data_IF_963833792710
#
_entry.id   IF_963833792710
#
_cell.length_a   1.000
_cell.length_b   1.000
_cell.length_c   1.000
_cell.angle_alpha   90.00
_cell.angle_beta   90.00
_cell.angle_gamma   90.00
#
_symmetry.space_group_name_H-M   'P 1'
#
loop_
_entity.id
_entity.type
_entity.pdbx_description
1 polymer ?
#
# COMPACT_ATOMS: atom_id res chain seq x y z
N UNK A 1 -15.20 -6.77 -23.60
CA UNK A 1 -13.76 -6.26 -23.42
C UNK A 1 -13.76 -7.91 -24.92
N UNK A 2 -13.28 -7.66 -25.67
CA UNK A 2 -12.72 -8.76 -26.68
C UNK A 2 -12.29 -9.33 -26.27
N UNK A 3 -11.86 -10.85 -26.86
CA UNK A 3 -11.01 -12.31 -26.40
C UNK A 3 -9.84 -12.00 -26.53
N UNK A 4 -9.50 -11.27 -27.08
CA UNK A 4 -7.97 -11.38 -27.69
C UNK A 4 -7.21 -10.51 -26.35
N UNK A 5 -8.47 -9.75 -25.00
CA UNK A 5 -7.34 -9.65 -24.53
C UNK A 5 -7.72 -10.47 -22.94
N UNK A 6 -7.53 -11.42 -22.69
CA UNK A 6 -7.53 -12.46 -21.94
C UNK A 6 -6.35 -13.31 -22.01
N UNK A 7 -6.02 -13.78 -23.10
CA UNK A 7 -4.63 -14.49 -23.40
C UNK A 7 -3.34 -13.76 -22.74
N UNK A 8 -3.34 -12.68 -23.50
CA UNK A 8 -2.58 -11.37 -23.54
C UNK A 8 -2.48 -11.20 -21.69
N UNK A 9 -3.72 -11.18 -21.37
CA UNK A 9 -3.80 -10.87 -19.92
C UNK A 9 -2.98 -11.90 -18.78
N UNK A 10 -2.76 -13.37 -19.02
CA UNK A 10 -2.34 -13.85 -18.32
C UNK A 10 -1.30 -14.28 -18.84
N UNK A 11 -0.91 -14.09 -19.81
CA UNK A 11 0.48 -14.32 -20.20
C UNK A 11 1.55 -13.14 -20.22
N UNK A 12 0.77 -11.82 -19.39
CA UNK A 12 1.67 -10.85 -19.23
C UNK A 12 0.86 -10.68 -17.88
N UNK A 13 0.13 -11.48 -16.78
CA UNK A 13 -0.17 -11.08 -15.43
C UNK A 13 0.54 -10.45 -14.59
N UNK A 14 1.93 -10.63 -14.19
CA UNK A 14 2.10 -10.14 -13.41
C UNK A 14 2.51 -8.32 -13.57
N UNK A 15 2.68 -8.15 -14.90
CA UNK A 15 2.84 -6.31 -15.57
C UNK A 15 1.54 -6.04 -15.89
N UNK A 16 0.36 -6.55 -16.08
CA UNK A 16 -1.16 -6.59 -16.47
C UNK A 16 -1.28 -5.68 -15.31
N UNK A 17 -1.32 -6.79 -13.45
CA UNK A 17 -2.08 -6.25 -12.87
C UNK A 17 -1.74 -4.95 -12.08
N UNK A 18 -0.01 -4.74 -12.47
CA UNK A 18 1.09 -4.01 -11.82
C UNK A 18 0.66 -2.68 -12.42
N UNK A 19 -0.03 -2.29 -13.86
CA UNK A 19 0.36 -1.66 -14.35
C UNK A 19 -1.28 -1.23 -14.41
N UNK A 20 -1.91 -1.93 -14.52
CA UNK A 20 -3.59 -1.76 -14.94
C UNK A 20 -4.83 -1.81 -13.71
N UNK A 21 -4.41 -2.26 -12.57
CA UNK A 21 -5.09 -2.30 -11.63
C UNK A 21 -4.10 -2.47 -10.30
N UNK A 22 -4.56 -0.94 -9.98
CA UNK A 22 -3.83 -0.86 -8.37
C UNK A 22 -4.55 -1.15 -7.36
N UNK A 23 -5.54 -1.41 -7.23
CA UNK A 23 -6.09 -2.17 -6.76
C UNK A 23 -5.99 -3.71 -6.05
N UNK A 24 -5.56 -4.44 -6.90
CA UNK A 24 -5.06 -5.93 -7.15
C UNK A 24 -3.90 -6.18 -6.37
N UNK A 25 -2.92 -4.90 -6.80
CA UNK A 25 -1.24 -4.65 -6.42
C UNK A 25 -1.11 -3.82 -5.29
N UNK A 26 -2.48 -3.77 -4.19
CA UNK A 26 -2.11 -3.22 -2.91
C UNK A 26 -0.95 -2.56 -2.34
N UNK A 27 -0.05 -2.57 -1.99
CA UNK A 27 1.39 -2.49 -1.27
C UNK A 27 0.96 -3.18 -0.34
N UNK A 28 0.27 -2.36 0.90
CA UNK A 28 0.49 -2.90 2.19
C UNK A 28 0.02 -4.50 2.23
N UNK A 29 -0.90 -5.12 1.50
CA UNK A 29 -1.46 -6.70 1.41
C UNK A 29 0.03 -7.49 0.65
N UNK A 30 0.44 -6.92 -0.46
CA UNK A 30 0.81 -7.63 -1.81
C UNK A 30 2.88 -7.58 -0.86
N UNK A 31 2.57 -6.26 -0.77
CA UNK A 31 4.57 -5.89 -0.01
C UNK A 31 4.80 -6.17 1.23
N UNK A 32 3.59 -5.66 1.97
CA UNK A 32 3.20 -5.82 3.27
C UNK A 32 4.16 -3.99 4.31
N UNK A 33 3.87 -2.98 3.31
CA UNK A 33 3.89 -1.65 3.28
C UNK A 33 3.47 -1.21 4.70
N UNK A 34 4.17 -0.21 5.78
CA UNK A 34 3.78 -0.20 6.76
C UNK A 34 2.72 -0.74 7.62
N UNK A 35 3.23 -2.31 7.33
CA UNK A 35 2.69 -2.82 8.46
C UNK A 35 2.66 -2.56 10.23
N UNK A 36 3.55 -2.04 10.35
CA UNK A 36 3.79 -1.59 11.82
C UNK A 36 2.82 -0.35 12.41
N UNK A 37 2.70 0.17 11.38
CA UNK A 37 1.76 1.96 11.47
C UNK A 37 0.81 0.99 11.67
N UNK A 38 0.14 0.51 10.56
CA UNK A 38 -0.78 -0.08 10.13
C UNK A 38 -2.12 -1.16 11.60
N UNK A 39 -0.93 -1.91 11.96
CA UNK A 39 -1.52 -2.78 13.21
C UNK A 39 -1.74 -1.77 14.40
N UNK A 40 -0.27 -0.99 14.94
CA UNK A 40 -0.33 -0.36 16.28
C UNK A 40 -1.11 1.57 16.04
N UNK A 41 -0.72 1.95 14.87
CA UNK A 41 -1.06 3.37 15.33
C UNK A 41 -2.41 3.51 14.23
N UNK A 42 -2.87 3.08 13.23
CA UNK A 42 -4.01 3.00 12.94
C UNK A 42 -5.38 2.39 13.48
N UNK A 43 -5.33 2.86 14.61
CA UNK A 43 -6.26 2.42 15.56
C UNK A 43 -7.85 3.02 15.59
N UNK A 44 -7.73 3.92 14.85
CA UNK A 44 -8.83 5.13 14.53
C UNK A 44 -8.75 5.68 13.02
N UNK A 45 -10.26 6.20 12.45
CA UNK A 45 -10.02 6.36 11.14
C UNK A 45 -9.28 7.90 11.19
N UNK A 46 -9.03 8.73 12.44
CA UNK A 46 -8.46 10.16 12.22
C UNK A 46 -6.65 9.87 12.39
N UNK A 47 -6.07 8.97 13.44
CA UNK A 47 -5.13 7.93 13.00
C UNK A 47 -4.65 7.78 11.69
N UNK A 48 -5.50 6.90 10.91
CA UNK A 48 -5.75 6.42 9.49
C UNK A 48 -5.33 7.70 8.60
N UNK A 49 -5.97 8.44 8.91
CA UNK A 49 -5.61 9.97 7.96
C UNK A 49 -4.44 10.49 7.99
N UNK A 50 -4.03 10.69 9.06
CA UNK A 50 -2.64 11.15 9.98
C UNK A 50 -1.61 10.31 9.00
N UNK A 51 -1.40 8.76 9.08
CA UNK A 51 -1.15 7.45 8.35
C UNK A 51 -0.90 7.67 6.87
N UNK A 52 -2.02 7.99 6.35
CA UNK A 52 -2.12 8.73 4.74
C UNK A 52 -1.68 9.93 4.45
N UNK A 53 -1.64 10.80 5.05
CA UNK A 53 -1.02 11.71 4.71
C UNK A 53 0.70 11.97 5.01
N UNK A 54 1.23 10.98 5.67
CA UNK A 54 2.46 10.81 6.23
C UNK A 54 3.16 9.98 4.82
N UNK A 55 2.42 8.87 4.81
CA UNK A 55 3.26 8.09 3.41
C UNK A 55 2.95 8.92 2.27
N UNK A 56 2.17 9.64 2.14
CA UNK A 56 1.89 10.34 0.33
C UNK A 56 3.29 11.52 0.69
N UNK A 57 3.66 12.22 1.00
CA UNK A 57 4.68 12.91 1.83
C UNK A 57 5.59 12.60 1.55
N UNK A 58 6.09 11.24 2.27
CA UNK A 58 7.15 10.28 2.49
C UNK A 58 7.79 9.89 0.99
N UNK A 59 6.84 8.75 1.02
CA UNK A 59 6.86 7.64 -0.21
C UNK A 59 7.24 8.65 -1.64
N UNK A 60 6.15 9.23 -2.18
CA UNK A 60 6.51 10.17 -3.60
C UNK A 60 7.68 11.01 -3.43
N UNK A 61 7.55 12.03 -2.81
CA UNK A 61 8.76 12.47 -2.68
C UNK A 61 10.51 11.92 -2.50
N UNK A 62 10.46 10.28 -1.34
CA UNK A 62 11.46 10.04 -1.40
C UNK A 62 11.65 9.13 -2.66
N UNK A 63 10.70 8.89 -3.50
CA UNK A 63 11.08 8.38 -4.65
C UNK A 63 11.90 9.09 -5.77
N UNK A 64 11.15 10.17 -6.03
CA UNK A 64 12.00 11.11 -7.23
C UNK A 64 12.95 11.48 -6.76
N UNK A 65 13.36 11.67 -5.37
CA UNK A 65 14.45 12.46 -5.23
C UNK A 65 15.55 11.53 -5.29
N UNK A 66 15.46 10.33 -4.93
CA UNK A 66 16.06 8.81 -5.09
C UNK A 66 16.46 8.86 -6.45
N UNK A 67 15.37 8.69 -7.84
CA UNK A 67 15.73 8.32 -9.14
C UNK A 67 16.51 9.49 -9.69
N UNK A 68 16.23 10.78 -8.83
CA UNK A 68 17.60 12.23 -9.71
C UNK A 68 18.88 11.90 -8.85
N UNK A 69 19.19 11.42 -7.91
CA UNK A 69 20.41 11.46 -6.82
C UNK A 69 20.81 10.24 -7.53
N UNK A 70 20.32 8.97 -7.78
CA UNK A 70 20.74 7.72 -7.37
C UNK A 70 20.86 7.11 -9.32
N UNK A 71 20.53 7.89 -10.30
CA UNK A 71 20.19 8.09 -12.15
C UNK A 71 21.41 6.95 -12.38
N UNK A 72 22.80 7.26 -12.19
CA UNK A 72 24.04 6.83 -12.61
C UNK A 72 24.38 5.87 -11.88
N UNK A 73 23.64 5.48 -10.60
CA UNK A 73 24.32 4.40 -9.48
C UNK A 73 24.33 3.45 -9.65
N UNK A 74 25.08 2.26 -10.09
CA UNK A 74 24.78 0.65 -9.28
C UNK A 74 23.24 0.31 -8.54
N UNK A 75 22.93 -0.81 -9.19
CA UNK A 75 21.48 -1.36 -8.44
C UNK A 75 22.15 -1.46 -6.72
N UNK A 76 22.98 -2.17 -6.29
CA UNK A 76 22.77 -2.23 -4.85
C UNK A 76 23.35 -1.10 -4.35
N UNK A 77 24.31 0.20 -4.92
CA UNK A 77 24.59 1.75 -3.91
C UNK A 77 23.36 2.35 -3.51
N UNK A 78 22.18 1.83 -4.95
CA UNK A 78 21.09 2.31 -4.57
C UNK A 78 20.21 2.12 -3.69
N UNK A 79 20.57 0.65 -3.21
CA UNK A 79 19.87 0.09 -2.15
C UNK A 79 20.39 0.68 -0.90
N UNK A 80 21.39 0.75 -0.91
CA UNK A 80 22.06 1.41 0.49
C UNK A 80 21.57 2.79 0.49
N UNK A 81 21.97 3.93 -0.50
CA UNK A 81 21.59 5.42 -0.36
C UNK A 81 19.75 5.39 -0.12
N UNK A 82 19.06 4.75 -0.28
CA UNK A 82 17.75 4.99 -0.27
C UNK A 82 17.36 5.10 1.28
N UNK A 83 17.62 4.36 2.35
CA UNK A 83 17.55 4.78 3.54
C UNK A 83 17.93 6.07 4.39
N UNK A 84 19.00 6.41 3.53
CA UNK A 84 19.56 7.51 3.90
C UNK A 84 18.55 8.80 3.37
N UNK A 85 18.16 8.87 2.18
CA UNK A 85 17.70 10.10 1.29
C UNK A 85 16.28 9.93 1.84
N UNK A 86 15.62 8.77 1.82
CA UNK A 86 13.75 8.56 2.69
C UNK A 86 14.02 9.37 4.71
N UNK A 87 15.53 8.93 5.32
CA UNK A 87 15.40 9.52 6.65
C UNK A 87 15.49 11.53 6.36
N UNK A 88 16.22 11.95 5.70
CA UNK A 88 16.07 13.30 5.64
C UNK A 88 15.08 13.50 4.55
N UNK A 89 14.71 13.13 3.73
CA UNK A 89 13.01 13.50 3.41
C UNK A 89 11.94 13.33 4.44
N UNK A 90 11.89 12.15 5.20
CA UNK A 90 11.30 12.19 6.21
C UNK A 90 11.27 13.60 7.90
N UNK A 91 12.77 13.92 7.51
CA UNK A 91 12.69 15.16 8.66
C UNK A 91 12.26 16.31 8.29
N UNK A 92 12.36 16.74 6.88
CA UNK A 92 11.09 17.73 6.04
C UNK A 92 9.68 17.43 6.28
N UNK A 93 9.50 16.15 5.81
CA UNK A 93 7.76 15.93 6.45
C UNK A 93 7.36 15.66 7.81
N UNK A 94 8.53 15.51 8.74
CA UNK A 94 7.72 15.66 10.13
C UNK A 94 7.77 16.93 10.82
N UNK A 95 8.62 18.15 10.02
CA UNK A 95 8.27 19.24 10.48
C UNK A 95 7.04 19.86 9.80
N UNK A 96 7.17 19.63 8.67
CA UNK A 96 5.80 20.09 8.00
C UNK A 96 4.31 19.73 8.63
N UNK A 97 4.37 18.18 8.49
CA UNK A 97 2.88 18.03 9.42
C UNK A 97 2.99 17.91 10.78
N UNK A 98 4.48 18.45 11.57
CA UNK A 98 4.06 18.89 13.33
C UNK A 98 3.58 20.49 13.23
N UNK A 99 4.17 21.45 12.08
CA UNK A 99 3.56 23.00 12.17
C UNK A 99 1.84 22.70 11.88
N UNK A 100 1.69 22.25 10.53
CA UNK A 100 -0.06 21.99 10.20
C UNK A 100 -0.86 21.31 10.98
N UNK A 101 -0.59 20.16 11.98
CA UNK A 101 -1.25 19.27 12.97
C UNK A 101 -0.93 19.20 14.35
N UNK A 102 0.06 20.20 14.76
CA UNK A 102 0.61 20.00 15.48
C UNK A 102 0.90 18.90 16.62
N UNK A 103 0.30 19.16 17.66
CA UNK A 103 0.39 17.45 18.63
C UNK A 103 -0.28 16.44 18.12
N UNK A 104 -0.82 16.33 17.25
CA UNK A 104 -1.35 15.41 17.00
C UNK A 104 -0.95 14.20 15.97
N UNK A 105 -0.04 15.00 15.37
CA UNK A 105 1.21 14.17 14.54
C UNK A 105 2.12 13.02 16.16
N UNK A 106 2.39 13.70 17.52
CA UNK A 106 2.73 12.94 18.12
C UNK A 106 1.94 11.79 18.41
N UNK A 107 0.76 11.02 18.53
CA UNK A 107 0.02 10.47 18.87
C UNK A 107 0.62 9.31 17.85
N UNK A 108 1.17 9.22 17.15
CA UNK A 108 1.84 8.20 15.97
C UNK A 108 2.98 7.78 16.26
N UNK A 109 3.73 8.67 17.38
CA UNK A 109 4.47 8.32 18.16
C UNK A 109 5.83 7.85 17.21
N UNK A 110 6.28 6.82 17.56
CA UNK A 110 7.65 5.74 17.13
C UNK A 110 7.07 5.42 15.68
N UNK A 111 6.30 5.14 15.43
CA UNK A 111 5.69 4.61 14.16
C UNK A 111 5.66 5.87 13.02
N UNK A 112 6.11 7.02 13.26
CA UNK A 112 6.47 7.87 12.16
C UNK A 112 7.39 7.73 11.87
N UNK A 113 8.63 7.25 12.13
CA UNK A 113 10.23 7.58 12.10
C UNK A 113 10.08 5.83 11.23
N UNK A 114 9.86 4.93 12.17
CA UNK A 114 9.84 3.14 11.60
C UNK A 114 9.30 3.90 9.99
N UNK A 115 8.26 4.37 9.54
CA UNK A 115 8.16 4.74 7.56
C UNK A 115 8.95 5.01 6.84
N UNK A 116 10.09 5.60 7.48
CA UNK A 116 11.64 5.95 6.73
C UNK A 116 12.10 4.43 5.67
N UNK A 117 11.60 3.37 6.16
CA UNK A 117 12.17 1.82 5.73
C UNK A 117 11.04 1.64 4.60
N UNK A 118 9.75 2.36 4.43
CA UNK A 118 8.69 1.60 3.27
C UNK A 118 9.14 2.26 1.71
N UNK A 119 9.47 3.28 1.41
CA UNK A 119 9.96 3.39 0.47
C UNK A 119 11.55 2.45 0.00
N UNK A 120 11.99 2.02 0.49
CA UNK A 120 12.83 1.43 0.28
C UNK A 120 12.69 -0.63 0.26
N UNK A 121 10.75 -1.12 0.71
CA UNK A 121 10.72 -1.91 0.55
C UNK A 121 9.98 -1.96 -0.52
N UNK A 122 8.94 -0.87 -1.05
CA UNK A 122 8.53 -0.64 -2.27
C UNK A 122 9.04 -0.33 -3.32
N UNK A 123 10.84 0.08 -3.32
CA UNK A 123 11.44 -0.01 -4.31
C UNK A 123 11.83 -1.73 -4.38
N UNK A 124 12.38 -2.43 -2.98
CA UNK A 124 13.34 -4.07 -3.52
C UNK A 124 11.85 -4.81 -4.55
N UNK A 125 10.49 -4.87 -4.61
CA UNK A 125 9.23 -5.33 -5.06
C UNK A 125 9.21 -4.69 -6.50
N UNK A 126 9.86 -3.77 -6.64
CA UNK A 126 10.36 -2.90 -8.16
C UNK A 126 11.50 -3.44 -8.89
N UNK A 127 11.66 -4.27 -9.42
CA UNK A 127 12.62 -5.13 -10.16
C UNK A 127 13.41 -3.83 -11.28
N UNK A 128 12.65 -2.21 -10.92
CA UNK A 128 12.91 -2.01 -12.48
C UNK A 128 14.46 -1.07 -12.41
N UNK A 129 15.32 -1.77 -13.24
CA UNK A 129 16.91 -1.19 -13.05
C UNK A 129 17.03 0.26 -13.03
N UNK A 130 16.51 1.00 -14.20
CA UNK A 130 16.19 2.25 -14.99
C UNK A 130 14.99 2.91 -14.38
N UNK A 131 14.58 3.65 -13.98
CA UNK A 131 13.47 4.78 -13.80
C UNK A 131 13.57 5.76 -14.05
N UNK A 132 12.28 6.31 -14.71
CA UNK A 132 12.64 8.39 -15.43
C UNK A 132 11.70 8.40 -14.21
N UNK A 133 12.12 9.85 -13.95
CA UNK A 133 11.42 10.73 -13.02
C UNK A 133 10.02 10.43 -12.96
N UNK A 134 9.17 10.75 -14.51
CA UNK A 134 8.07 10.40 -14.65
C UNK A 134 7.47 8.94 -13.86
N UNK A 135 8.45 8.15 -14.36
CA UNK A 135 7.78 6.50 -14.11
C UNK A 135 7.57 6.07 -12.39
N UNK A 136 8.68 7.38 -11.79
CA UNK A 136 8.89 7.23 -10.50
C UNK A 136 7.79 7.92 -9.80
N UNK A 137 7.26 8.97 -10.39
CA UNK A 137 6.09 10.12 -9.85
C UNK A 137 4.84 9.05 -9.65
N UNK A 138 4.22 8.73 -11.34
CA UNK A 138 3.37 7.91 -11.54
C UNK A 138 3.00 6.81 -10.88
N UNK A 139 4.24 5.72 -10.28
CA UNK A 139 4.26 4.39 -10.07
C UNK A 139 4.35 4.87 -7.68
N UNK A 140 4.92 6.08 -7.99
CA UNK A 140 5.16 6.49 -6.38
C UNK A 140 3.53 7.19 -6.01
N UNK A 141 2.47 8.00 -6.88
CA UNK A 141 0.96 8.18 -6.05
C UNK A 141 0.50 7.17 -6.65
N UNK A 142 0.37 5.84 -7.57
CA UNK A 142 0.14 4.83 -7.51
C UNK A 142 0.00 3.65 -5.96
N UNK A 143 1.15 3.49 -5.74
CA UNK A 143 1.52 3.32 -3.91
C UNK A 143 0.90 3.70 -3.17
N UNK A 144 0.56 4.80 -3.37
CA UNK A 144 0.20 5.78 -2.24
C UNK A 144 -1.55 5.76 -2.32
N UNK A 145 -1.86 5.47 -3.37
CA UNK A 145 -3.33 5.62 -3.46
C UNK A 145 -3.97 4.41 -2.96
N UNK A 146 -3.06 2.64 -3.23
CA UNK A 146 -3.14 1.83 -3.02
C UNK A 146 -3.09 1.63 -1.62
N UNK A 147 -1.73 2.61 -0.45
CA UNK A 147 -1.97 2.59 0.52
C UNK A 147 -2.84 3.41 1.25
N UNK A 148 -3.55 4.31 0.90
CA UNK A 148 -4.84 5.49 1.64
C UNK A 148 -5.90 4.35 1.51
N UNK A 149 -6.62 3.44 0.74
CA UNK A 149 -7.29 2.69 0.27
C UNK A 149 -7.28 1.46 1.38
N UNK A 150 -6.05 1.05 0.97
CA UNK A 150 -6.06 0.11 2.54
C UNK A 150 -6.07 0.44 4.14
N UNK A 151 -5.19 1.45 4.29
CA UNK A 151 -5.13 2.02 5.88
C UNK A 151 -6.94 2.76 5.94
N UNK A 152 -7.55 3.47 5.08
CA UNK A 152 -9.04 3.85 5.47
C UNK A 152 -10.03 2.51 5.70
N UNK A 153 -9.87 1.76 4.88
CA UNK A 153 -10.39 0.24 5.04
C UNK A 153 -10.21 -0.02 6.62
N UNK A 154 -9.20 -0.15 6.87
CA UNK A 154 -8.43 -1.43 7.97
C UNK A 154 -8.72 -0.32 9.06
N UNK A 155 -8.48 0.72 9.26
CA UNK A 155 -8.96 1.75 10.18
C UNK A 155 -10.21 2.00 10.59
N UNK A 156 -11.25 1.84 9.49
CA UNK A 156 -12.41 2.09 9.94
C UNK A 156 -13.24 0.50 10.62
N UNK A 157 -12.82 -0.24 9.97
CA UNK A 157 -13.59 -1.66 10.52
C UNK A 157 -12.57 -1.44 11.80
N UNK A 158 -11.62 -1.29 12.88
CA UNK A 158 -11.08 -1.30 13.53
C UNK A 158 -11.68 -0.23 14.68
N UNK A 159 -12.00 1.07 14.38
CA UNK A 159 -12.53 1.48 14.94
C UNK A 159 -14.19 1.45 15.00
N UNK A 160 -14.95 0.52 14.02
CA UNK A 160 -16.08 0.30 14.21
C UNK A 160 -16.10 -1.35 15.37
N UNK A 161 -14.79 -1.99 15.21
CA UNK A 161 -15.26 -3.35 15.98
C UNK A 161 -14.66 -2.84 17.34
N UNK A 162 -13.57 -2.18 17.67
CA UNK A 162 -13.46 -1.60 18.76
C UNK A 162 -13.86 -0.71 19.84
N UNK A 163 -14.64 0.12 19.07
CA UNK A 163 -15.63 1.51 19.78
C UNK A 163 -17.20 1.64 19.38
N UNK A 164 -17.16 0.71 18.72
CA UNK A 164 -18.65 1.11 17.69
C UNK A 164 -18.47 2.45 17.57
N UNK A 165 -17.97 3.02 16.99
CA UNK A 165 -18.09 4.65 16.29
C UNK A 165 -17.27 4.29 15.08
N UNK A 166 -17.57 5.17 14.25
CA UNK A 166 -16.32 5.83 13.09
C UNK A 166 -16.59 7.26 13.17
N UNK A 167 -15.22 7.80 12.84
CA UNK A 167 -14.96 9.18 13.06
C UNK A 167 -14.99 9.91 14.28
N UNK A 168 -15.30 9.01 15.51
CA UNK A 168 -15.65 9.73 16.42
C UNK A 168 -17.26 9.70 17.04
N UNK A 169 -17.71 9.10 15.99
CA UNK A 169 -19.49 9.01 15.71
C UNK A 169 -19.86 8.31 16.26
N UNK A 170 -20.51 7.44 17.73
CA UNK A 170 -21.27 6.45 18.45
C UNK A 170 -22.15 5.68 17.25
N UNK A 171 -22.48 4.73 16.58
CA UNK A 171 -22.66 4.36 15.83
C UNK A 171 -23.66 3.15 16.95
N UNK A 172 -23.27 2.73 17.39
CA UNK A 172 -23.97 1.42 18.28
C UNK A 172 -23.15 1.78 19.69
N UNK A 173 -24.32 1.20 20.69
CA UNK A 173 -23.60 1.81 22.08
C UNK A 173 -23.10 1.03 22.80
N UNK A 174 -22.31 -0.30 22.15
CA UNK A 174 -21.17 -1.03 22.73
C UNK A 174 -19.96 -1.22 21.92
N UNK A 175 -19.21 -1.86 22.40
CA UNK A 175 -17.98 -2.23 21.28
C UNK A 175 -18.40 -4.02 20.97
N UNK A 176 -18.44 -4.29 19.69
CA UNK A 176 -18.52 -5.40 19.54
C UNK A 176 -17.67 -6.31 19.51
N UNK A 177 -16.31 -5.67 19.41
CA UNK A 177 -14.61 -6.65 19.78
C UNK A 177 -13.51 -5.64 19.94
N UNK A 178 -14.13 -5.37 21.53
CA UNK A 178 -13.00 -4.54 22.07
C UNK A 178 -11.65 -4.95 22.00
N UNK A 179 -11.09 -5.77 21.78
CA UNK A 179 -9.77 -6.62 21.55
C UNK A 179 -9.24 -6.21 20.29
N UNK A 180 -9.90 -5.42 19.14
CA UNK A 180 -9.51 -4.94 17.80
C UNK A 180 -8.84 -3.59 17.95
N UNK A 181 -9.38 -2.51 19.21
CA UNK A 181 -8.55 -1.33 19.54
C UNK A 181 -7.08 -2.08 19.92
N UNK A 182 -6.95 -3.36 20.48
CA UNK A 182 -5.59 -3.80 21.34
C UNK A 182 -4.02 -3.92 19.88
N UNK A 183 -2.83 -3.80 19.93
CA UNK A 183 -2.15 -4.38 19.33
C UNK A 183 -2.42 -6.22 18.46
N UNK A 184 -2.40 -7.15 19.41
CA UNK A 184 -2.94 -8.16 19.18
C UNK A 184 -4.53 -7.89 18.40
N UNK A 185 -5.68 -7.78 18.55
CA UNK A 185 -6.52 -7.86 17.76
C UNK A 185 -6.22 -7.37 16.27
N UNK A 186 -5.30 -5.80 16.59
CA UNK A 186 -5.01 -5.76 14.74
C UNK A 186 -4.07 -6.21 13.78
N UNK A 187 -3.60 -6.90 14.49
CA UNK A 187 -2.76 -8.06 13.89
C UNK A 187 -3.67 -9.41 13.43
N UNK A 188 -4.70 -9.87 14.28
CA UNK A 188 -5.59 -10.74 14.05
C UNK A 188 -6.55 -9.90 12.66
N UNK A 189 -7.19 -8.61 12.58
CA UNK A 189 -7.90 -8.51 11.72
C UNK A 189 -7.02 -7.64 10.14
N UNK A 190 -5.82 -7.76 10.22
CA UNK A 190 -5.21 -7.19 9.20
C UNK A 190 -4.41 -8.61 8.52
N UNK A 191 -4.25 -9.92 9.19
CA UNK A 191 -3.71 -11.10 9.07
C UNK A 191 -5.54 -11.71 7.99
N UNK A 192 -6.75 -11.56 9.21
CA UNK A 192 -7.63 -12.00 7.97
C UNK A 192 -8.37 -11.17 6.91
N UNK A 193 -7.84 -9.54 6.74
CA UNK A 193 -8.14 -8.85 5.60
C UNK A 193 -7.30 -9.41 4.78
N UNK A 194 -5.67 -9.98 4.73
CA UNK A 194 -4.56 -10.13 4.11
C UNK A 194 -5.12 -11.80 3.34
N UNK A 195 -5.42 -12.46 4.14
CA UNK A 195 -5.78 -13.96 3.69
C UNK A 195 -7.26 -13.99 2.96
N UNK A 196 -8.14 -12.95 2.83
CA UNK A 196 -9.28 -12.76 2.32
C UNK A 196 -9.06 -11.93 0.88
N UNK A 197 -8.04 -11.19 0.54
CA UNK A 197 -7.61 -10.54 -0.59
C UNK A 197 -7.00 -11.33 -0.80
N UNK A 198 -5.96 -12.53 -0.57
CA UNK A 198 -4.83 -13.36 -0.98
C UNK A 198 -5.98 -14.21 -2.05
N UNK A 199 -7.29 -14.33 -1.28
CA UNK A 199 -8.29 -15.46 -2.13
C UNK A 199 -8.99 -14.78 -3.34
N UNK A 200 -8.97 -13.66 -2.85
CA UNK A 200 -9.96 -12.45 -3.85
C UNK A 200 -9.40 -12.42 -5.01
N UNK A 201 -7.56 -12.35 -5.02
CA UNK A 201 -6.62 -12.05 -6.33
C UNK A 201 -6.65 -13.25 -6.65
N UNK A 202 -6.51 -14.73 -6.00
CA UNK A 202 -6.47 -15.80 -6.50
C UNK A 202 -7.18 -16.22 -7.54
N UNK A 203 -8.94 -15.82 -6.90
CA UNK A 203 -10.25 -15.93 -7.44
C UNK A 203 -10.34 -15.04 -8.58
N UNK A 204 -9.65 -14.01 -8.81
CA UNK A 204 -9.95 -13.31 -10.21
C UNK A 204 -8.89 -13.83 -11.05
N UNK A 205 -7.44 -14.42 -10.77
CA UNK A 205 -6.36 -14.72 -12.02
C UNK A 205 -7.28 -15.91 -12.05
N UNK A 206 -7.61 -16.66 -11.34
CA UNK A 206 -8.22 -18.23 -11.68
C UNK A 206 -9.62 -18.27 -12.83
N UNK A 207 -10.44 -16.68 -12.45
CA UNK A 207 -11.20 -16.48 -13.51
C UNK A 207 -10.61 -16.03 -15.18
N UNK A 208 -9.79 -15.46 -15.07
CA UNK A 208 -8.81 -14.73 -16.22
C UNK A 208 -7.58 -16.00 -16.87
N UNK A 209 -7.98 -16.80 -16.26
CA UNK A 209 -7.11 -18.18 -16.79
C UNK A 209 -7.74 -19.10 -18.17
N UNK A 210 -9.05 -19.09 -17.03
CA UNK A 210 -10.00 -19.59 -17.72
C UNK A 210 -11.04 -19.50 -18.66
N UNK A 211 -11.22 -17.99 -18.86
CA UNK A 211 -11.37 -17.24 -19.80
C UNK A 211 -10.09 -17.31 -20.53
N UNK A 212 -9.13 -17.23 -20.67
CA UNK A 212 -7.79 -17.39 -21.71
C UNK A 212 -7.73 -18.52 -22.32
N UNK A 213 -8.26 -19.74 -21.52
CA UNK A 213 -7.93 -21.43 -21.88
C UNK A 213 -9.19 -21.64 -23.01
N UNK A 214 -10.89 -20.92 -22.79
CA UNK A 214 -11.62 -20.82 -23.51
C UNK A 214 -11.29 -20.15 -24.84
N UNK A 215 -10.66 -19.24 -25.01
CA UNK A 215 -10.44 -18.52 -25.98
C UNK A 215 -9.16 -19.26 -26.76
N UNK A 216 -8.31 -19.93 -26.26
CA UNK A 216 -6.95 -20.61 -27.44
C UNK A 216 -7.89 -21.97 -27.87
N UNK A 217 -8.88 -22.46 -26.95
CA UNK A 217 -9.83 -24.24 -27.31
C UNK A 217 -10.37 -23.03 -28.49
N UNK A 218 -11.56 -22.33 -28.46
CA UNK A 218 -12.27 -21.52 -29.86
C UNK A 218 -11.38 -21.12 -30.86
N UNK A 219 -10.25 -21.07 -30.72
CA UNK A 219 -9.24 -20.57 -31.85
C UNK A 219 -8.80 -21.29 -32.61
N UNK A 220 -8.21 -22.50 -32.36
CA UNK A 220 -7.96 -23.56 -32.47
C UNK A 220 -9.28 -24.28 -33.46
N UNK A 221 -10.01 -24.32 -32.54
CA UNK A 221 -11.59 -25.07 -33.77
C UNK A 221 -11.74 -24.11 -34.39
N UNK A 222 -11.67 -22.91 -34.99
CA UNK A 222 -11.79 -22.12 -35.92
C UNK A 222 -10.78 -22.34 -37.06
N UNK A 223 -9.53 -22.55 -37.06
CA UNK A 223 -8.55 -23.17 -37.67
C UNK A 223 -8.51 -24.35 -38.28
#
# INVERSE_FOLDING_TARGET
MKNKDYAYLFSNWEDTVRRRKVFLSTPVFVKGLALAPLVVAATTVQNGILLCIAVTFLLTPTRVVTSVITKRMSMPLKTFFYPFISAVVFLFVYYYMYKLLGASVLMLGVYLPIMVVDPLIVKNFEKTRKESVLYSIINGLRNTAGFIVACLIISTIREFLGYGSILGIKLIGFAPLPMAHNTFGGFLIIALLCALWAQLVKNYKYKVEVEAMHDERYNRDAD
#
